data_IF_213742724778
#
_entry.id   IF_213742724778
#
_cell.length_a   1.000
_cell.length_b   1.000
_cell.length_c   1.000
_cell.angle_alpha   90.00
_cell.angle_beta   90.00
_cell.angle_gamma   90.00
#
_symmetry.space_group_name_H-M   'P 1'
#
loop_
_entity.id
_entity.type
_entity.pdbx_description
1 polymer ?
#
# COMPACT_ATOMS: atom_id res chain seq x y z
N UNK A 1 4.47 0.18 28.58
CA UNK A 1 3.83 0.65 29.54
C UNK A 1 3.28 0.21 30.96
N UNK A 2 2.99 0.54 32.07
CA UNK A 2 2.66 -0.16 33.56
C UNK A 2 1.41 -0.52 33.64
N UNK A 3 1.22 -1.40 33.89
CA UNK A 3 -0.52 -1.90 34.18
C UNK A 3 -0.39 -0.97 35.90
N UNK A 4 -1.01 -0.09 35.89
CA UNK A 4 -0.64 0.69 37.34
C UNK A 4 -1.73 0.09 38.46
N UNK A 5 -2.73 -0.49 38.02
CA UNK A 5 -3.62 -1.50 39.02
C UNK A 5 -3.23 -2.78 39.36
N UNK A 6 -2.30 -3.61 38.91
CA UNK A 6 -1.54 -4.71 38.84
C UNK A 6 -0.19 -4.54 39.89
N UNK A 7 0.72 -3.24 39.44
CA UNK A 7 1.77 -2.67 40.12
C UNK A 7 1.10 -2.17 41.50
N UNK A 8 0.08 -1.47 41.46
CA UNK A 8 -0.36 -0.87 42.55
C UNK A 8 -0.75 -1.81 43.93
N UNK A 9 -1.17 -2.80 43.37
CA UNK A 9 -1.60 -3.86 45.08
C UNK A 9 -0.04 -5.04 45.08
N UNK A 10 0.78 -5.05 44.01
CA UNK A 10 2.25 -5.43 44.77
C UNK A 10 2.93 -4.28 45.51
N UNK A 11 3.35 -3.07 44.74
CA UNK A 11 4.40 -2.05 45.22
C UNK A 11 3.62 -1.00 46.77
N UNK A 12 2.27 -1.36 46.45
CA UNK A 12 1.58 -0.28 47.87
C UNK A 12 2.23 1.02 48.28
N UNK A 13 2.78 1.25 49.09
CA UNK A 13 3.44 2.23 49.32
C UNK A 13 4.89 3.23 48.65
N UNK A 14 5.24 2.19 48.07
CA UNK A 14 6.37 2.45 46.89
C UNK A 14 5.65 2.69 45.71
N UNK A 15 4.47 2.61 45.31
CA UNK A 15 4.32 2.80 43.92
C UNK A 15 4.36 3.86 43.53
N UNK A 16 4.16 5.26 44.02
CA UNK A 16 4.62 6.61 43.75
C UNK A 16 6.26 6.70 43.40
N UNK A 17 7.30 6.30 44.33
CA UNK A 17 8.53 5.87 44.39
C UNK A 17 9.06 5.70 42.28
N UNK A 18 7.89 4.59 41.96
CA UNK A 18 8.82 4.06 40.82
C UNK A 18 7.72 4.44 39.55
N UNK A 19 6.82 4.97 39.91
CA UNK A 19 5.94 6.37 39.07
C UNK A 19 6.27 7.17 38.72
N UNK A 20 7.10 7.93 39.96
CA UNK A 20 7.95 9.07 39.40
C UNK A 20 9.39 8.74 38.97
N UNK A 21 10.17 7.60 39.26
CA UNK A 21 11.38 7.60 38.83
C UNK A 21 11.34 6.90 37.17
N UNK A 22 9.82 6.13 36.93
CA UNK A 22 9.80 5.21 35.77
C UNK A 22 10.01 6.12 34.45
N UNK A 23 9.73 7.39 34.04
CA UNK A 23 10.10 8.11 33.30
C UNK A 23 11.36 8.64 32.56
N UNK A 24 12.42 8.52 33.59
CA UNK A 24 13.87 9.12 33.91
C UNK A 24 14.92 7.72 33.57
N UNK A 25 13.98 6.25 33.50
CA UNK A 25 14.70 5.23 33.12
C UNK A 25 15.85 5.36 31.61
N UNK A 26 16.90 4.74 31.40
CA UNK A 26 17.73 5.01 30.13
C UNK A 26 17.32 3.40 29.21
N UNK A 27 17.15 3.93 28.23
CA UNK A 27 17.19 2.96 27.16
C UNK A 27 17.65 1.55 26.65
N UNK A 28 18.98 1.96 27.78
CA UNK A 28 20.34 0.82 28.13
C UNK A 28 19.04 -0.41 29.18
N UNK A 29 18.42 0.84 30.13
CA UNK A 29 17.98 -0.33 31.14
C UNK A 29 17.04 -1.06 30.78
N UNK A 30 16.21 -0.12 30.40
CA UNK A 30 14.74 -1.25 29.47
C UNK A 30 15.05 -2.19 28.53
N UNK A 31 16.20 -1.81 27.65
CA UNK A 31 16.96 -3.30 26.91
C UNK A 31 17.51 -4.31 27.87
N UNK A 32 18.18 -4.42 29.03
CA UNK A 32 18.29 -5.10 30.07
C UNK A 32 17.26 -5.70 30.63
N UNK A 33 16.22 -5.32 31.21
CA UNK A 33 14.91 -5.42 31.14
C UNK A 33 14.38 -6.52 30.49
N UNK A 34 13.81 -6.44 28.87
CA UNK A 34 13.87 -6.77 28.27
C UNK A 34 14.50 -8.43 27.82
N UNK A 35 15.97 -8.25 28.19
CA UNK A 35 16.70 -9.50 28.41
C UNK A 35 16.87 -10.15 29.21
N UNK A 36 16.71 -9.65 30.60
CA UNK A 36 17.05 -10.31 31.80
C UNK A 36 15.99 -10.61 32.88
N UNK A 37 14.87 -10.13 32.49
CA UNK A 37 13.44 -10.11 33.32
C UNK A 37 13.57 -9.08 34.57
N UNK A 38 14.59 -8.20 34.53
CA UNK A 38 14.72 -7.68 36.00
C UNK A 38 15.33 -6.19 35.84
N UNK A 39 14.42 -5.40 36.74
CA UNK A 39 14.79 -3.60 36.48
C UNK A 39 15.08 -3.04 37.46
N UNK A 40 15.50 -2.37 38.33
CA UNK A 40 15.43 -1.56 39.61
C UNK A 40 15.04 -0.39 39.17
N UNK A 41 14.25 0.31 39.45
CA UNK A 41 13.66 1.62 39.95
C UNK A 41 13.37 1.92 41.28
N UNK A 42 14.08 3.33 41.37
CA UNK A 42 14.27 3.74 42.75
C UNK A 42 14.11 2.81 43.69
N UNK A 43 15.60 1.71 43.67
CA UNK A 43 15.68 0.93 44.72
C UNK A 43 14.54 -0.38 44.82
N UNK A 44 13.52 -0.59 43.92
CA UNK A 44 12.35 -1.63 43.90
C UNK A 44 12.71 -2.49 42.51
N UNK A 45 12.73 -3.63 42.73
CA UNK A 45 12.88 -4.44 41.72
C UNK A 45 11.92 -4.87 40.85
N UNK A 46 11.67 -4.37 39.81
CA UNK A 46 10.45 -4.76 39.02
C UNK A 46 10.59 -6.31 37.98
N UNK A 47 9.69 -7.20 37.71
CA UNK A 47 10.00 -8.68 37.37
C UNK A 47 9.34 -8.73 35.76
N UNK A 48 9.70 -9.68 34.91
CA UNK A 48 8.89 -9.90 33.78
C UNK A 48 7.15 -9.81 34.04
N UNK A 49 6.63 -9.13 33.47
CA UNK A 49 5.22 -8.96 33.45
C UNK A 49 4.85 -7.86 34.44
N UNK A 50 5.64 -6.73 34.75
CA UNK A 50 5.00 -5.72 35.54
C UNK A 50 5.22 -4.51 34.90
N UNK A 51 6.04 -4.50 33.19
CA UNK A 51 5.79 -3.52 32.73
C UNK A 51 5.77 -3.99 31.24
N UNK A 52 5.11 -3.54 30.61
CA UNK A 52 4.84 -3.74 28.95
C UNK A 52 5.80 -3.19 28.39
N UNK A 53 6.78 -3.54 27.66
CA UNK A 53 7.74 -2.60 26.48
C UNK A 53 6.83 -2.11 25.94
N UNK A 54 7.29 -1.45 25.11
CA UNK A 54 6.63 -1.18 23.59
C UNK A 54 7.91 -0.11 22.77
N UNK A 55 8.02 -1.03 21.61
CA UNK A 55 9.08 -0.19 20.73
C UNK A 55 8.36 1.01 19.95
N UNK A 56 8.67 1.92 19.56
CA UNK A 56 8.51 3.05 18.42
C UNK A 56 8.97 3.49 18.00
N UNK A 57 9.28 4.30 16.78
CA UNK A 57 10.04 5.16 15.85
C UNK A 57 9.80 6.16 15.87
N UNK A 58 10.39 7.34 16.51
CA UNK A 58 10.41 8.65 16.18
C UNK A 58 10.66 8.78 14.80
N UNK A 59 9.57 9.40 14.52
CA UNK A 59 10.07 9.74 12.89
C UNK A 59 10.44 11.20 12.92
N UNK A 60 11.33 11.56 12.22
CA UNK A 60 11.93 12.79 12.17
C UNK A 60 11.05 13.84 11.38
N UNK A 61 10.99 14.87 12.01
CA UNK A 61 10.10 15.87 11.44
C UNK A 61 10.75 16.24 10.26
N UNK A 62 9.93 16.21 8.88
CA UNK A 62 10.17 16.52 7.73
C UNK A 62 10.48 17.88 7.33
N UNK A 63 11.67 18.44 6.64
CA UNK A 63 12.34 19.41 6.41
C UNK A 63 11.85 19.75 5.03
N UNK A 64 10.83 20.24 4.87
CA UNK A 64 9.97 20.11 3.84
C UNK A 64 8.58 19.98 3.72
N UNK A 65 7.98 20.65 4.60
CA UNK A 65 6.41 21.44 3.99
C UNK A 65 4.74 20.49 3.57
N UNK A 66 5.17 19.19 3.78
CA UNK A 66 4.25 18.29 3.63
C UNK A 66 3.98 17.27 5.19
N UNK A 67 2.88 16.45 5.49
CA UNK A 67 3.28 15.69 6.17
C UNK A 67 3.83 14.38 4.96
N UNK A 68 5.12 13.40 6.01
CA UNK A 68 5.24 12.26 5.60
C UNK A 68 4.25 11.30 5.94
N UNK A 69 4.05 10.88 4.82
CA UNK A 69 2.66 9.51 4.82
C UNK A 69 3.81 8.21 5.13
N UNK A 70 3.95 7.89 6.40
CA UNK A 70 4.46 6.60 6.13
C UNK A 70 3.74 5.60 6.90
N UNK A 71 3.13 4.74 6.75
CA UNK A 71 2.53 3.56 7.38
C UNK A 71 3.73 2.86 8.04
N UNK A 72 3.88 2.52 9.28
CA UNK A 72 4.80 1.61 10.10
C UNK A 72 4.06 0.84 10.79
N UNK A 73 4.66 -0.72 10.90
CA UNK A 73 3.89 -1.91 11.70
C UNK A 73 5.48 -2.53 12.38
N UNK A 74 5.15 -2.69 13.46
CA UNK A 74 6.44 -3.60 14.34
C UNK A 74 5.73 -4.25 14.75
N UNK A 75 6.79 -5.29 15.25
CA UNK A 75 6.45 -6.64 16.14
C UNK A 75 7.65 -6.47 17.45
N UNK A 76 8.06 -7.89 18.03
CA UNK A 76 9.28 -7.48 18.88
C UNK A 76 10.30 -7.32 18.92
N UNK A 77 10.79 -7.32 17.42
CA UNK A 77 11.75 -7.80 17.00
C UNK A 77 12.19 -7.14 16.04
N UNK A 78 10.94 -6.07 14.69
CA UNK A 78 11.58 -5.64 13.17
C UNK A 78 10.21 -4.52 13.67
N UNK A 79 10.93 -3.73 12.95
CA UNK A 79 9.84 -2.90 12.80
C UNK A 79 10.16 -2.12 11.37
N UNK A 80 8.72 -2.19 10.14
CA UNK A 80 8.88 -2.17 8.95
C UNK A 80 8.04 -0.41 9.06
N UNK A 81 8.70 0.28 7.91
CA UNK A 81 8.52 1.75 7.89
C UNK A 81 8.38 1.97 6.02
N UNK A 82 6.95 2.15 5.64
CA UNK A 82 6.75 1.95 4.55
C UNK A 82 6.44 3.66 4.26
N UNK A 83 6.88 3.97 3.01
CA UNK A 83 6.66 5.47 2.52
C UNK A 83 5.43 5.21 1.59
N UNK A 84 4.49 6.23 2.16
CA UNK A 84 3.12 6.01 1.12
C UNK A 84 2.80 7.07 0.39
N UNK A 85 3.81 7.90 0.16
CA UNK A 85 3.41 9.07 -0.47
C UNK A 85 3.04 9.16 -1.76
N UNK A 86 1.68 9.61 -2.25
CA UNK A 86 1.37 9.33 -3.75
C UNK A 86 2.06 10.11 -4.33
N UNK A 87 3.10 9.37 -5.85
CA UNK A 87 3.53 10.54 -6.61
C UNK A 87 2.70 10.14 -7.75
N UNK A 88 2.41 10.99 -8.07
CA UNK A 88 1.43 11.58 -9.62
C UNK A 88 2.05 10.82 -11.05
N UNK A 89 3.32 10.57 -10.92
CA UNK A 89 3.88 9.14 -11.89
C UNK A 89 3.51 8.33 -11.63
N UNK A 90 3.53 7.70 -10.10
CA UNK A 90 3.77 6.71 -10.34
C UNK A 90 2.40 5.80 -10.50
N UNK A 91 1.19 7.04 -10.21
CA UNK A 91 -0.17 6.63 -10.16
C UNK A 91 -0.77 6.47 -11.57
N UNK A 92 0.28 7.28 -12.72
CA UNK A 92 -0.22 7.43 -14.06
C UNK A 92 0.30 5.93 -14.79
N UNK A 93 1.62 5.29 -14.13
CA UNK A 93 2.08 4.34 -14.35
C UNK A 93 0.83 3.46 -13.82
N UNK A 94 1.03 2.80 -13.27
CA UNK A 94 0.27 1.93 -12.05
C UNK A 94 -1.59 2.05 -12.75
N UNK A 95 -1.70 3.10 -13.59
CA UNK A 95 -3.78 2.75 -14.25
C UNK A 95 -2.73 2.46 -15.21
N UNK A 96 -1.68 2.59 -16.43
CA UNK A 96 -1.60 1.67 -17.47
C UNK A 96 -1.43 0.43 -17.37
N UNK A 97 -0.78 -0.01 -16.45
CA UNK A 97 -0.40 -1.36 -16.18
C UNK A 97 -1.73 -2.38 -15.59
N UNK A 98 -2.44 -1.58 -15.04
CA UNK A 98 -3.72 -1.97 -15.04
C UNK A 98 -4.45 -2.28 -15.82
N UNK A 99 -4.47 -1.21 -16.96
CA UNK A 99 -5.23 -1.46 -18.31
C UNK A 99 -4.53 -3.19 -19.21
N UNK A 100 -3.01 -2.92 -19.38
CA UNK A 100 -2.56 -3.99 -19.67
C UNK A 100 -2.95 -5.31 -19.42
N UNK A 101 -3.51 -5.04 -17.77
CA UNK A 101 -3.58 -6.49 -16.95
C UNK A 101 -5.19 -7.07 -17.58
N UNK A 102 -6.16 -5.86 -17.90
CA UNK A 102 -7.30 -6.15 -17.90
C UNK A 102 -7.21 -6.66 -19.37
N UNK A 103 -6.47 -6.17 -20.44
CA UNK A 103 -6.23 -6.88 -21.99
C UNK A 103 -6.09 -8.07 -21.80
N UNK A 104 -4.95 -8.17 -21.35
CA UNK A 104 -4.66 -9.60 -20.60
C UNK A 104 -5.25 -10.25 -21.00
N UNK A 105 -5.89 -10.32 -19.44
CA UNK A 105 -6.88 -11.52 -19.11
C UNK A 105 -8.29 -11.70 -19.56
N UNK A 106 -8.56 -10.51 -20.76
CA UNK A 106 -9.61 -10.53 -21.61
C UNK A 106 -9.48 -10.98 -23.29
N UNK A 107 -7.57 -11.23 -23.50
CA UNK A 107 -7.25 -12.26 -24.50
C UNK A 107 -7.34 -13.70 -23.90
N UNK A 108 -6.56 -14.12 -22.50
CA UNK A 108 -7.18 -15.29 -21.93
C UNK A 108 -8.22 -15.82 -21.79
N UNK A 109 -9.16 -15.43 -21.58
CA UNK A 109 -10.66 -15.36 -21.68
C UNK A 109 -11.40 -15.79 -23.36
N UNK A 110 -10.99 -15.09 -23.93
CA UNK A 110 -11.05 -15.29 -25.39
C UNK A 110 -10.45 -16.35 -25.75
N UNK A 111 -9.40 -17.27 -25.20
CA UNK A 111 -8.79 -18.10 -25.58
C UNK A 111 -7.67 -18.04 -26.49
N UNK A 112 -7.25 -16.50 -26.82
CA UNK A 112 -6.17 -15.76 -27.24
C UNK A 112 -5.00 -16.38 -27.00
N UNK A 113 -4.06 -16.67 -28.32
CA UNK A 113 -2.73 -17.12 -27.81
C UNK A 113 -1.89 -15.84 -27.89
N UNK A 114 -0.11 -15.69 -27.44
CA UNK A 114 0.08 -14.23 -27.19
C UNK A 114 0.24 -13.61 -28.82
N UNK A 115 0.46 -15.06 -29.82
CA UNK A 115 0.21 -14.45 -31.25
C UNK A 115 -0.25 -13.86 -31.63
N UNK A 116 -1.67 -14.12 -31.81
CA UNK A 116 -3.17 -13.95 -32.11
C UNK A 116 -2.76 -11.94 -32.31
N UNK A 117 -3.29 -11.99 -33.92
CA UNK A 117 -3.74 -10.80 -33.75
C UNK A 117 -4.97 -10.40 -34.37
N UNK A 118 -5.00 -9.12 -33.04
CA UNK A 118 -6.30 -8.80 -32.75
C UNK A 118 -6.30 -7.06 -32.45
N UNK A 119 -6.94 -6.60 -32.68
CA UNK A 119 -7.28 -4.59 -32.19
C UNK A 119 -7.77 -4.82 -31.11
N UNK A 120 -7.35 -3.60 -30.19
CA UNK A 120 -7.62 -3.32 -28.91
C UNK A 120 -8.76 -2.39 -28.51
N UNK A 121 -10.07 -2.40 -28.18
CA UNK A 121 -10.75 -1.09 -28.51
C UNK A 121 -11.21 -0.92 -26.91
N UNK A 122 -11.66 0.29 -26.46
CA UNK A 122 -12.07 0.83 -25.07
C UNK A 122 -13.08 1.94 -25.21
N UNK A 123 -13.84 1.98 -24.18
CA UNK A 123 -15.07 2.86 -24.45
C UNK A 123 -15.21 3.83 -22.74
N UNK A 124 -14.87 4.50 -22.53
CA UNK A 124 -15.01 5.58 -20.97
C UNK A 124 -16.34 5.98 -21.98
N UNK A 125 -17.15 5.92 -20.50
CA UNK A 125 -18.51 6.65 -20.01
C UNK A 125 -17.61 8.65 -19.99
N UNK A 126 -18.68 9.03 -20.56
CA UNK A 126 -18.56 10.68 -20.56
C UNK A 126 -18.63 11.52 -19.19
N UNK A 127 -17.46 12.28 -18.69
CA UNK A 127 -17.10 12.83 -17.36
C UNK A 127 -16.66 12.05 -16.46
N UNK A 128 -16.15 11.07 -16.79
CA UNK A 128 -15.35 9.53 -16.08
C UNK A 128 -13.71 9.43 -16.80
N UNK A 129 -12.83 8.98 -15.67
CA UNK A 129 -11.99 8.32 -16.26
C UNK A 129 -10.54 8.94 -16.98
N UNK A 130 -10.96 10.37 -16.84
CA UNK A 130 -9.79 11.28 -17.67
C UNK A 130 -8.15 10.76 -17.37
N UNK A 131 -8.39 10.59 -15.72
CA UNK A 131 -6.59 9.68 -15.86
C UNK A 131 -6.29 8.91 -16.26
N UNK A 132 -7.43 7.79 -16.50
CA UNK A 132 -7.33 6.60 -17.01
C UNK A 132 -7.19 6.41 -18.20
N UNK A 133 -7.40 7.63 -19.44
CA UNK A 133 -7.68 7.59 -20.69
C UNK A 133 -6.38 8.37 -20.63
N UNK A 134 -5.91 9.17 -20.10
CA UNK A 134 -4.31 9.89 -20.14
C UNK A 134 -3.48 9.23 -19.84
N UNK A 135 -3.70 7.94 -19.22
CA UNK A 135 -2.42 7.16 -18.66
C UNK A 135 -2.60 6.16 -20.31
N UNK A 136 -3.60 5.76 -20.62
CA UNK A 136 -3.47 5.07 -21.54
C UNK A 136 -2.59 5.63 -23.04
N UNK A 137 -3.45 6.98 -22.84
CA UNK A 137 -2.32 7.64 -24.17
C UNK A 137 -0.89 7.66 -23.65
N UNK A 138 -0.76 8.37 -22.56
CA UNK A 138 1.08 8.61 -22.23
C UNK A 138 1.74 7.25 -22.28
N UNK A 139 1.28 6.33 -22.03
CA UNK A 139 2.08 5.03 -22.35
C UNK A 139 1.36 3.85 -23.38
N UNK A 140 1.24 4.25 -24.29
CA UNK A 140 0.12 4.07 -25.44
C UNK A 140 1.70 2.93 -26.13
N UNK A 141 2.66 3.38 -26.10
CA UNK A 141 4.15 2.39 -26.60
C UNK A 141 4.31 1.31 -25.98
N UNK A 142 4.25 1.43 -24.96
CA UNK A 142 4.48 0.89 -23.70
C UNK A 142 3.07 -0.41 -23.80
N UNK A 143 1.97 -0.18 -23.89
CA UNK A 143 0.63 -1.21 -24.35
C UNK A 143 1.11 -1.48 -25.49
N UNK A 144 1.13 -1.20 -26.76
CA UNK A 144 1.27 -1.73 -28.22
C UNK A 144 2.24 -2.45 -28.06
N UNK A 145 3.73 -2.25 -27.10
CA UNK A 145 4.69 -3.06 -27.38
C UNK A 145 4.38 -4.80 -26.57
N UNK A 146 3.79 -4.39 -25.40
CA UNK A 146 2.91 -5.61 -24.35
C UNK A 146 1.69 -6.32 -25.07
N UNK A 147 0.79 -5.73 -25.62
CA UNK A 147 -0.18 -6.37 -25.69
C UNK A 147 -0.49 -6.49 -27.47
N UNK A 148 0.49 -6.04 -28.16
CA UNK A 148 1.00 -6.24 -29.50
C UNK A 148 -0.23 -5.34 -30.32
N UNK A 149 -0.85 -4.43 -29.60
CA UNK A 149 -1.99 -3.25 -30.48
C UNK A 149 -2.01 -2.09 -29.82
N UNK A 150 -2.23 -1.08 -30.74
CA UNK A 150 -2.93 0.14 -30.15
C UNK A 150 -3.77 0.26 -29.91
N UNK A 151 -4.01 0.85 -28.20
CA UNK A 151 -5.38 0.43 -27.91
C UNK A 151 -6.46 2.03 -28.50
N UNK A 152 -7.29 1.95 -28.89
CA UNK A 152 -7.99 2.69 -29.91
C UNK A 152 -9.53 3.10 -28.85
N UNK A 153 -10.08 3.91 -29.13
CA UNK A 153 -11.71 4.69 -28.79
C UNK A 153 -12.72 3.30 -29.54
N UNK A 154 -13.70 2.37 -29.14
CA UNK A 154 -14.84 2.20 -30.06
C UNK A 154 -15.03 2.63 -31.05
N UNK A 155 -15.33 4.15 -30.55
CA UNK A 155 -16.03 4.85 -32.13
C UNK A 155 -14.92 4.58 -32.98
N UNK A 156 -13.84 4.44 -33.43
CA UNK A 156 -12.62 4.18 -34.50
C UNK A 156 -12.77 3.00 -34.84
N UNK A 157 -13.35 1.94 -34.49
CA UNK A 157 -13.56 0.41 -35.13
C UNK A 157 -14.61 0.68 -36.38
N UNK A 158 -14.25 0.35 -37.12
CA UNK A 158 -14.55 0.26 -38.63
C UNK A 158 -15.73 -0.56 -39.15
N UNK A 159 -17.07 -0.31 -39.43
CA UNK A 159 -18.21 -1.19 -40.05
C UNK A 159 -17.39 -2.30 -40.33
N UNK A 160 -17.99 -3.43 -39.77
CA UNK A 160 -17.98 -5.14 -40.32
C UNK A 160 -16.75 -5.67 -39.49
N UNK A 161 -16.10 -5.10 -38.75
CA UNK A 161 -14.97 -5.44 -37.69
C UNK A 161 -15.99 -6.58 -36.59
N UNK A 162 -15.61 -7.86 -37.19
CA UNK A 162 -15.85 -8.76 -35.99
C UNK A 162 -15.35 -8.89 -34.37
N UNK A 163 -16.07 -8.58 -33.60
CA UNK A 163 -15.95 -8.43 -32.24
C UNK A 163 -15.58 -9.62 -31.91
N UNK A 164 -14.63 -10.29 -31.05
CA UNK A 164 -14.49 -11.44 -30.42
C UNK A 164 -14.95 -11.63 -29.02
N UNK A 165 -14.79 -10.55 -27.98
CA UNK A 165 -14.92 -10.52 -26.65
C UNK A 165 -15.55 -8.74 -26.53
N UNK A 166 -16.57 -8.26 -25.78
CA UNK A 166 -16.72 -7.40 -25.06
C UNK A 166 -16.58 -7.52 -23.80
N UNK A 167 -16.28 -6.94 -22.92
CA UNK A 167 -16.49 -6.79 -21.27
C UNK A 167 -16.80 -5.15 -21.01
N UNK A 168 -17.45 -5.30 -19.86
CA UNK A 168 -17.63 -3.96 -18.81
C UNK A 168 -15.92 -4.63 -18.10
N UNK A 169 -15.18 -3.89 -17.61
CA UNK A 169 -14.04 -3.50 -16.93
C UNK A 169 -14.16 -2.47 -15.79
N UNK A 170 -13.16 -2.11 -14.78
CA UNK A 170 -13.22 -1.46 -13.53
C UNK A 170 -11.64 -1.49 -13.22
N UNK A 171 -11.10 0.02 -13.28
CA UNK A 171 -9.84 0.12 -12.68
C UNK A 171 -10.11 1.59 -11.86
N UNK A 172 -9.20 1.42 -10.61
CA UNK A 172 -9.72 2.44 -9.88
C UNK A 172 -10.81 3.36 -9.69
N UNK A 173 -12.21 1.97 -9.25
CA UNK A 173 -13.46 2.86 -9.71
C UNK A 173 -14.44 3.51 -11.11
N UNK A 174 -13.24 3.19 -12.19
CA UNK A 174 -13.56 4.42 -13.49
C UNK A 174 -14.22 2.70 -13.98
N UNK A 175 -15.45 2.74 -14.16
CA UNK A 175 -15.69 1.94 -15.73
C UNK A 175 -15.78 1.82 -16.82
N UNK A 176 -15.41 1.12 -17.51
CA UNK A 176 -15.15 1.46 -18.90
C UNK A 176 -15.33 -0.25 -19.58
N UNK A 177 -15.72 -0.20 -21.25
CA UNK A 177 -15.82 -0.76 -21.90
C UNK A 177 -14.93 -1.27 -22.66
N UNK A 178 -14.04 -2.52 -22.58
CA UNK A 178 -13.17 -3.12 -23.07
C UNK A 178 -13.44 -4.24 -24.40
N UNK A 179 -12.92 -4.52 -25.71
CA UNK A 179 -13.28 -4.86 -26.38
C UNK A 179 -12.06 -5.54 -27.29
N UNK A 180 -11.88 -6.42 -27.83
CA UNK A 180 -11.12 -6.96 -28.74
C UNK A 180 -11.57 -7.76 -30.16
N UNK A 181 -11.29 -6.86 -31.08
CA UNK A 181 -11.87 -7.51 -32.46
C UNK A 181 -10.39 -8.17 -33.65
N UNK A 182 -10.85 -8.92 -34.43
CA UNK A 182 -9.59 -9.50 -35.39
C UNK A 182 -9.14 -8.48 -36.33
N UNK A 183 -7.99 -8.49 -36.43
CA UNK A 183 -7.21 -7.36 -37.46
C UNK A 183 -7.70 -7.78 -38.95
#
# INVERSE_FOLDING_TARGET
MADWAVLGRKLRKDLGKVKNALPSVSSDDVRKYVETGKLTVAGIELVTGDLAVQRYIELPEQQGGGPAQYATNTDNEVVVRLDITVHPELQTEYLAREFINRVQKLRKRAGLQATDDVDVYHSFEQGTGDDLRAAVEAYSETIEKTVRSVPREVSQRGEGRKVLVEEEQEIAEVKFTLSLAWR
#
